data_IF_645304800222
#
_entry.id   IF_645304800222
#
_cell.length_a   1.000
_cell.length_b   1.000
_cell.length_c   1.000
_cell.angle_alpha   90.00
_cell.angle_beta   90.00
_cell.angle_gamma   90.00
#
_symmetry.space_group_name_H-M   'P 1'
#
loop_
_entity.id
_entity.type
_entity.pdbx_description
1 polymer ?
#
# COMPACT_ATOMS: atom_id res chain seq x y z
N UNK A 1 21.97 -18.90 -2.85
CA UNK A 1 22.12 -18.41 -3.83
C UNK A 1 21.87 -17.03 -2.91
N UNK A 2 22.95 -16.40 -3.05
CA UNK A 2 22.87 -14.67 -2.38
C UNK A 2 21.69 -14.16 -3.15
N UNK A 3 20.39 -13.44 -2.79
CA UNK A 3 19.39 -12.57 -3.36
C UNK A 3 20.51 -11.58 -4.59
N UNK A 4 20.15 -11.33 -5.80
CA UNK A 4 20.66 -10.49 -6.59
C UNK A 4 20.52 -8.79 -5.87
N UNK A 5 21.67 -7.83 -5.19
CA UNK A 5 21.78 -6.73 -5.26
C UNK A 5 22.14 -5.93 -6.34
N UNK A 6 21.83 -5.15 -6.91
CA UNK A 6 21.49 -4.02 -7.93
C UNK A 6 22.17 -2.97 -7.56
N UNK A 7 22.99 -1.63 -8.08
CA UNK A 7 23.25 -0.90 -7.69
C UNK A 7 22.70 -0.20 -9.23
N UNK A 8 21.98 0.87 -9.31
CA UNK A 8 21.79 1.89 -10.56
C UNK A 8 22.06 3.38 -10.27
N UNK A 9 22.28 3.78 -11.42
CA UNK A 9 23.20 5.27 -11.51
C UNK A 9 22.47 6.06 -12.62
N UNK A 10 22.21 5.07 -13.38
CA UNK A 10 21.53 5.26 -15.18
C UNK A 10 19.83 5.22 -15.08
N UNK A 11 18.70 6.10 -15.82
CA UNK A 11 17.76 5.42 -16.24
C UNK A 11 16.81 5.32 -15.11
N UNK A 12 17.18 5.74 -13.96
CA UNK A 12 16.90 5.16 -12.41
C UNK A 12 15.01 5.29 -12.57
N UNK A 13 14.40 6.08 -13.25
CA UNK A 13 12.61 6.28 -13.64
C UNK A 13 11.91 5.56 -14.00
N UNK A 14 12.79 4.78 -15.31
CA UNK A 14 12.68 3.38 -16.24
C UNK A 14 12.68 2.44 -15.49
N UNK A 15 13.94 2.54 -14.81
CA UNK A 15 13.95 1.09 -13.86
C UNK A 15 12.62 1.10 -12.85
N UNK A 16 12.55 1.70 -11.94
CA UNK A 16 11.41 1.80 -10.96
C UNK A 16 10.34 1.70 -11.69
N UNK A 17 9.89 2.30 -12.67
CA UNK A 17 7.99 1.56 -13.38
C UNK A 17 8.46 0.47 -13.81
N UNK A 18 9.49 -0.29 -14.10
CA UNK A 18 10.23 -1.26 -14.12
C UNK A 18 9.79 -2.42 -13.25
N UNK A 19 10.02 -1.71 -12.39
CA UNK A 19 9.90 -2.65 -10.87
C UNK A 19 8.17 -2.90 -10.25
N UNK A 20 7.74 -1.97 -10.48
CA UNK A 20 6.08 -1.39 -10.55
C UNK A 20 5.64 -2.37 -11.10
N UNK A 21 5.91 -2.05 -12.32
CA UNK A 21 4.94 -2.92 -13.53
C UNK A 21 4.71 -4.04 -13.25
N UNK A 22 6.29 -4.77 -12.77
CA UNK A 22 6.22 -6.71 -12.19
C UNK A 22 5.91 -6.71 -10.79
N UNK A 23 5.04 -5.84 -10.26
CA UNK A 23 4.51 -5.97 -8.54
C UNK A 23 3.17 -6.50 -8.85
N UNK A 24 2.89 -7.57 -7.82
CA UNK A 24 1.90 -8.52 -8.02
C UNK A 24 0.79 -7.93 -6.72
N UNK A 25 0.89 -7.88 -5.51
CA UNK A 25 0.33 -7.69 -4.27
C UNK A 25 0.19 -6.90 -3.46
N UNK A 26 1.63 -5.72 -3.18
CA UNK A 26 1.58 -4.76 -2.57
C UNK A 26 2.55 -4.56 -2.90
N UNK A 27 2.35 -2.38 -2.91
CA UNK A 27 3.43 -1.68 -3.09
C UNK A 27 3.78 -0.89 -1.87
N UNK A 28 4.91 -0.41 -1.43
CA UNK A 28 4.88 0.67 -0.14
C UNK A 28 6.02 1.55 -0.30
N UNK A 29 5.50 2.78 -0.60
CA UNK A 29 6.38 3.92 -1.36
C UNK A 29 6.55 5.07 -0.25
N UNK A 30 7.51 4.91 -0.01
CA UNK A 30 8.05 6.81 1.51
C UNK A 30 9.14 7.01 0.78
N UNK A 31 8.51 8.35 0.21
CA UNK A 31 9.32 9.68 -0.58
C UNK A 31 9.15 10.80 0.26
N UNK A 32 10.12 11.48 0.35
CA UNK A 32 9.98 12.87 0.61
C UNK A 32 8.92 13.91 -0.51
N UNK A 33 9.57 13.75 -1.68
CA UNK A 33 8.99 14.42 -3.02
C UNK A 33 8.63 13.95 -3.80
N UNK A 34 7.24 13.37 -4.01
CA UNK A 34 6.95 12.71 -5.22
C UNK A 34 6.19 13.79 -6.34
N UNK A 35 7.00 14.53 -7.24
CA UNK A 35 6.25 15.33 -8.24
C UNK A 35 6.13 14.62 -10.06
N UNK A 36 6.48 13.52 -9.64
CA UNK A 36 6.86 12.67 -10.90
C UNK A 36 5.42 12.14 -11.05
N UNK A 37 5.37 12.32 -12.71
CA UNK A 37 3.50 11.75 -12.59
C UNK A 37 3.57 10.24 -13.18
N UNK A 38 4.55 9.92 -14.28
CA UNK A 38 5.13 8.85 -14.62
C UNK A 38 5.28 7.82 -13.60
N UNK A 39 5.81 7.97 -13.11
CA UNK A 39 5.94 6.89 -11.09
C UNK A 39 4.54 6.99 -10.42
N UNK A 40 3.63 7.99 -10.03
CA UNK A 40 2.47 7.86 -9.95
C UNK A 40 1.53 7.33 -11.05
N UNK A 41 1.33 7.49 -12.12
CA UNK A 41 0.68 6.26 -12.90
C UNK A 41 0.79 5.12 -12.80
N UNK A 42 2.25 4.81 -12.97
CA UNK A 42 2.77 3.25 -12.56
C UNK A 42 2.31 3.23 -11.56
N UNK A 43 2.26 3.48 -10.46
CA UNK A 43 0.97 3.34 -9.08
C UNK A 43 -0.20 3.07 -9.21
N UNK A 44 -0.96 3.55 -9.82
CA UNK A 44 -2.28 4.38 -10.13
C UNK A 44 -2.57 2.74 -11.17
N UNK A 45 -2.15 2.67 -11.98
CA UNK A 45 -2.62 1.59 -12.54
C UNK A 45 -2.44 0.20 -11.70
N UNK A 46 -1.36 -0.10 -10.76
CA UNK A 46 -1.50 -1.12 -10.35
C UNK A 46 -2.37 -0.89 -9.11
N UNK A 47 -2.47 0.04 -8.50
CA UNK A 47 -3.99 -0.06 -8.11
C UNK A 47 -5.32 -0.66 -8.72
N UNK A 48 -5.53 -0.04 -9.73
CA UNK A 48 -6.96 -0.59 -10.55
C UNK A 48 -6.74 -1.51 -10.97
N UNK A 49 -5.31 -2.16 -10.91
CA UNK A 49 -5.30 -4.01 -11.05
C UNK A 49 -5.17 -4.96 -9.50
N UNK A 50 -5.88 -4.48 -8.65
CA UNK A 50 -6.01 -4.74 -7.17
C UNK A 50 -4.60 -5.19 -6.62
N UNK A 51 -3.68 -4.22 -7.13
CA UNK A 51 -2.23 -4.88 -6.28
C UNK A 51 -2.48 -3.16 -5.04
N UNK A 52 -2.26 -3.44 -3.88
CA UNK A 52 -2.17 -2.51 -2.73
C UNK A 52 -1.31 -1.73 -2.46
N UNK A 53 -1.60 -0.29 -2.82
CA UNK A 53 -0.53 0.75 -3.18
C UNK A 53 -0.72 1.42 -1.54
N UNK A 54 0.19 1.41 -0.87
CA UNK A 54 0.09 2.79 0.14
C UNK A 54 1.31 3.76 0.12
N UNK A 55 1.16 4.71 0.23
CA UNK A 55 1.99 6.07 -0.45
C UNK A 55 2.19 6.71 1.04
N UNK A 56 3.60 7.24 1.16
CA UNK A 56 3.36 8.20 2.16
C UNK A 56 4.57 9.33 1.83
N UNK A 57 4.21 10.33 1.85
CA UNK A 57 4.27 11.67 1.18
C UNK A 57 4.89 12.99 2.48
N UNK A 58 6.03 13.96 1.87
CA UNK A 58 5.86 14.95 2.76
C UNK A 58 5.07 16.13 2.12
N UNK A 59 4.20 16.88 3.53
CA UNK A 59 3.28 17.71 3.25
C UNK A 59 3.53 19.19 3.21
N UNK A 60 3.94 19.69 1.76
CA UNK A 60 4.84 21.15 1.50
C UNK A 60 4.59 21.29 0.46
N UNK A 61 5.36 22.18 -0.20
CA UNK A 61 5.07 23.18 -1.42
C UNK A 61 5.18 22.52 -2.50
N UNK A 62 6.64 21.81 -2.50
CA UNK A 62 6.78 20.84 -3.93
C UNK A 62 6.06 20.32 -3.72
N UNK A 63 5.21 19.14 -3.22
CA UNK A 63 4.56 17.95 -3.49
C UNK A 63 2.82 18.86 -3.79
N UNK A 64 2.68 19.93 -3.18
CA UNK A 64 1.29 20.72 -3.50
C UNK A 64 1.11 21.33 -4.72
N UNK A 65 2.29 21.86 -5.64
CA UNK A 65 2.36 22.14 -6.35
C UNK A 65 3.30 21.14 -7.40
N UNK A 66 2.78 20.18 -7.02
CA UNK A 66 3.15 18.96 -7.98
C UNK A 66 2.03 19.18 -9.10
N UNK A 67 1.09 19.27 -8.98
CA UNK A 67 -0.23 18.88 -10.23
C UNK A 67 -0.66 17.44 -10.03
N UNK A 68 -0.38 16.51 -9.13
CA UNK A 68 -0.67 15.32 -9.05
C UNK A 68 -2.01 15.36 -8.00
N UNK A 69 -3.15 14.68 -8.74
CA UNK A 69 -4.52 14.54 -7.52
C UNK A 69 -3.96 13.24 -6.70
N UNK A 70 -2.93 13.10 -5.41
CA UNK A 70 -3.08 11.84 -5.03
C UNK A 70 -4.28 11.37 -4.11
N UNK A 71 -5.27 11.96 -4.01
CA UNK A 71 -6.73 10.92 -4.09
C UNK A 71 -6.77 10.04 -4.71
N UNK A 72 -6.28 10.12 -5.63
CA UNK A 72 -6.58 9.03 -7.22
C UNK A 72 -6.16 7.73 -6.76
N UNK A 73 -5.31 7.79 -5.96
CA UNK A 73 -4.74 6.41 -5.38
C UNK A 73 -5.58 5.17 -4.80
N UNK A 74 -6.83 6.25 -4.24
CA UNK A 74 -7.78 5.59 -3.31
C UNK A 74 -8.73 4.31 -4.25
N UNK A 75 -7.95 3.12 -5.02
CA UNK A 75 -8.64 2.75 -5.37
C UNK A 75 -8.86 1.09 -4.51
N UNK A 76 -9.67 0.71 -4.22
CA UNK A 76 -9.50 -0.58 -3.45
C UNK A 76 -9.79 0.17 -1.94
N UNK A 77 -8.36 -0.62 -1.58
CA UNK A 77 -7.57 -0.13 -0.34
C UNK A 77 -6.14 0.28 -0.33
N UNK A 78 -6.18 0.58 -1.11
CA UNK A 78 -4.98 2.16 -1.73
C UNK A 78 -5.17 3.07 -1.36
N UNK A 79 -4.09 3.66 -0.93
CA UNK A 79 -4.28 5.08 0.47
C UNK A 79 -2.91 5.92 0.04
N UNK A 80 -2.31 7.17 0.56
CA UNK A 80 -1.61 8.30 0.79
C UNK A 80 -2.31 8.58 1.92
N UNK A 81 -0.95 9.11 2.20
CA UNK A 81 -0.47 9.80 3.91
C UNK A 81 0.42 11.45 3.66
N UNK A 82 0.08 12.08 4.11
CA UNK A 82 0.64 13.19 3.61
C UNK A 82 1.20 14.16 5.30
N UNK A 83 2.83 13.34 5.41
CA UNK A 83 3.39 14.03 7.15
C UNK A 83 3.50 15.29 6.78
N UNK A 84 2.87 16.43 8.01
CA UNK A 84 3.61 17.42 7.92
C UNK A 84 4.89 17.79 8.47
N UNK A 85 5.72 18.87 7.37
CA UNK A 85 7.22 19.18 8.07
C UNK A 85 6.90 19.45 9.32
N UNK A 86 5.69 20.31 10.11
CA UNK A 86 5.66 20.75 11.34
C UNK A 86 6.09 19.40 12.45
N UNK A 87 5.16 18.28 12.05
CA UNK A 87 5.62 17.08 13.02
C UNK A 87 6.61 16.18 12.90
N UNK A 88 7.15 16.09 11.41
CA UNK A 88 8.25 15.72 11.06
C UNK A 88 8.84 15.83 9.70
N UNK A 89 10.18 15.97 9.51
CA UNK A 89 10.88 16.04 7.89
C UNK A 89 10.87 14.36 7.78
N UNK A 90 9.93 14.52 6.79
CA UNK A 90 10.37 12.78 6.01
C UNK A 90 11.18 12.94 5.20
N UNK A 91 12.73 12.57 4.90
CA UNK A 91 13.35 12.17 4.26
C UNK A 91 14.19 10.69 3.66
N UNK A 92 12.84 9.95 3.76
CA UNK A 92 13.00 8.38 3.23
C UNK A 92 12.58 8.53 2.10
N UNK A 93 13.31 7.65 1.35
CA UNK A 93 13.33 7.38 -0.30
C UNK A 93 13.46 6.20 -0.63
N UNK A 94 12.63 5.28 -0.15
CA UNK A 94 12.13 3.89 -0.59
C UNK A 94 10.73 3.36 -0.99
N UNK A 95 10.85 2.03 -1.69
CA UNK A 95 9.68 1.70 -2.26
C UNK A 95 10.30 -0.03 -1.87
N UNK A 96 8.63 -0.51 -1.44
CA UNK A 96 8.91 -1.85 -1.44
C UNK A 96 7.80 -2.49 -2.01
N UNK A 97 8.15 -3.56 -2.65
CA UNK A 97 7.15 -4.32 -3.44
C UNK A 97 7.52 -5.64 -3.22
N UNK A 98 5.99 -6.35 -3.03
CA UNK A 98 5.46 -7.91 -3.06
C UNK A 98 6.00 -8.17 -1.53
N UNK A 99 6.23 -7.54 -0.73
CA UNK A 99 7.55 -8.10 0.78
C UNK A 99 8.88 -8.49 0.40
N UNK A 100 9.00 -8.58 -0.50
CA UNK A 100 10.27 -8.41 -0.95
C UNK A 100 11.79 -8.32 -1.17
N UNK A 101 11.47 -7.13 -2.21
CA UNK A 101 12.02 -6.14 -3.05
C UNK A 101 12.49 -4.69 -2.34
N UNK A 102 12.79 -4.36 -2.05
CA UNK A 102 13.53 -3.32 -1.70
C UNK A 102 14.19 -1.88 -2.73
N UNK A 103 13.50 -1.04 -2.91
CA UNK A 103 14.26 -0.19 -3.95
C UNK A 103 14.49 1.36 -2.88
N UNK A 104 16.14 1.35 -2.93
CA UNK A 104 16.55 2.74 -1.63
C UNK A 104 17.51 3.18 -2.53
N UNK A 105 17.69 4.57 -1.87
CA UNK A 105 18.65 5.48 -2.33
C UNK A 105 18.48 6.83 -2.50
N UNK A 106 19.13 7.71 -2.80
CA UNK A 106 18.97 9.14 -2.95
C UNK A 106 18.06 9.58 -3.45
N UNK A 107 17.35 9.06 -4.63
CA UNK A 107 16.90 9.63 -5.78
C UNK A 107 15.69 9.68 -5.21
N UNK A 108 14.75 10.99 -5.02
CA UNK A 108 13.27 11.35 -4.96
C UNK A 108 12.41 11.50 -6.25
N UNK A 109 11.34 11.11 -6.02
CA UNK A 109 10.43 10.63 -7.45
C UNK A 109 9.79 12.15 -7.97
N UNK A 110 10.70 12.50 -8.11
CA UNK A 110 10.82 14.01 -8.81
C UNK A 110 11.79 14.12 -10.60
N UNK A 111 10.86 14.84 -11.08
CA UNK A 111 11.27 14.86 -12.53
C UNK A 111 13.03 15.63 -12.50
N UNK A 112 12.88 16.62 -11.57
CA UNK A 112 14.17 17.22 -11.13
C UNK A 112 15.29 16.40 -10.59
N UNK A 113 14.63 15.33 -10.01
CA UNK A 113 15.74 14.28 -10.09
C UNK A 113 16.44 13.37 -11.16
N UNK A 114 15.97 13.00 -11.68
CA UNK A 114 16.25 12.42 -13.44
C UNK A 114 17.57 13.27 -13.76
N UNK A 115 18.08 14.29 -13.42
CA UNK A 115 18.83 15.35 -13.85
C UNK A 115 19.99 15.57 -12.85
N UNK A 116 19.53 14.91 -11.75
CA UNK A 116 20.83 14.98 -10.52
C UNK A 116 21.75 13.33 -10.57
N UNK A 117 22.94 14.04 -10.09
CA UNK A 117 23.33 12.60 -9.89
C UNK A 117 23.20 12.16 -8.90
N UNK A 118 22.21 11.06 -8.73
CA UNK A 118 21.40 10.05 -8.10
C UNK A 118 21.77 8.53 -8.02
N UNK A 119 21.27 7.18 -6.90
CA UNK A 119 21.01 5.98 -7.20
C UNK A 119 20.22 5.75 -6.51
N UNK A 120 20.16 4.47 -7.14
CA UNK A 120 19.06 3.40 -6.19
C UNK A 120 20.06 2.20 -6.11
N UNK A 121 19.51 1.47 -5.15
CA UNK A 121 20.23 0.10 -4.37
C UNK A 121 18.18 -0.76 -4.73
N UNK A 122 18.17 -1.71 -5.25
CA UNK A 122 17.48 -2.89 -5.58
C UNK A 122 17.78 -4.05 -4.73
N UNK A 123 17.56 -4.27 -3.65
CA UNK A 123 17.29 -5.77 -2.77
C UNK A 123 16.38 -6.54 -2.82
N UNK A 124 16.48 -7.42 -3.60
CA UNK A 124 15.61 -8.89 -3.28
C UNK A 124 15.80 -10.02 -1.92
N UNK A 125 15.56 -9.38 -1.18
CA UNK A 125 15.70 -9.94 0.37
C UNK A 125 14.65 -9.54 1.40
N UNK A 126 13.35 -10.75 1.63
CA UNK A 126 12.62 -10.56 2.27
C UNK A 126 12.80 -10.02 4.07
N UNK A 127 14.05 -10.21 4.36
CA UNK A 127 14.10 -9.99 5.51
C UNK A 127 14.27 -8.27 5.88
N UNK A 128 15.07 -7.70 4.72
CA UNK A 128 15.38 -6.60 4.62
C UNK A 128 13.99 -6.01 4.05
N UNK A 129 13.28 -6.10 3.68
CA UNK A 129 12.10 -5.63 3.12
C UNK A 129 11.05 -5.44 4.47
N UNK A 130 10.83 -6.45 5.30
CA UNK A 130 10.33 -6.48 6.20
C UNK A 130 10.46 -5.43 7.30
N UNK A 131 11.75 -5.34 7.60
CA UNK A 131 11.99 -3.76 8.29
C UNK A 131 11.65 -2.29 7.59
N UNK A 132 12.13 -2.27 6.32
CA UNK A 132 10.95 -1.25 5.66
C UNK A 132 9.79 -1.19 5.50
N UNK A 133 9.11 -2.31 5.75
CA UNK A 133 7.46 -1.83 6.13
C UNK A 133 7.36 -1.99 7.70
N UNK A 134 8.32 -2.45 8.73
CA UNK A 134 7.98 -2.11 9.98
C UNK A 134 8.21 -0.74 10.13
N UNK A 135 9.21 0.21 9.30
CA UNK A 135 9.50 1.39 9.23
C UNK A 135 8.07 2.36 8.65
N UNK A 136 7.88 1.52 7.49
CA UNK A 136 6.82 2.29 6.97
C UNK A 136 4.93 2.24 7.87
N UNK A 137 5.16 1.25 8.10
CA UNK A 137 3.48 1.51 9.43
C UNK A 137 4.07 1.92 10.76
N UNK A 138 5.11 1.81 11.29
CA UNK A 138 5.18 2.79 12.29
C UNK A 138 5.18 4.47 11.91
N UNK A 139 5.58 4.67 10.98
CA UNK A 139 5.21 6.31 10.11
C UNK A 139 3.60 6.52 9.92
N UNK A 140 2.85 5.11 8.80
CA UNK A 140 1.83 5.21 9.17
C UNK A 140 0.82 5.53 10.34
N UNK A 141 0.81 4.64 11.15
CA UNK A 141 0.27 4.82 12.38
C UNK A 141 0.67 6.09 13.34
N UNK A 142 1.94 6.61 13.26
CA UNK A 142 2.21 7.64 13.70
C UNK A 142 1.13 9.11 13.27
N UNK A 143 1.22 9.73 11.63
CA UNK A 143 -0.01 9.67 10.73
C UNK A 143 -0.98 9.19 10.06
N UNK A 144 -2.11 8.57 10.80
CA UNK A 144 -3.40 8.14 10.28
C UNK A 144 -4.03 8.74 10.37
N UNK A 145 -4.09 10.02 10.89
CA UNK A 145 -4.86 11.09 10.72
C UNK A 145 -4.72 12.17 9.48
N UNK A 146 -3.49 12.00 9.10
CA UNK A 146 -3.32 13.17 7.43
C UNK A 146 -3.59 12.11 5.96
N UNK A 147 -3.97 10.95 6.10
CA UNK A 147 -4.66 10.28 5.11
C UNK A 147 -5.43 11.16 4.48
N UNK A 148 -4.92 11.45 2.95
CA UNK A 148 -5.61 11.85 1.77
C UNK A 148 -6.68 11.04 1.71
N UNK A 149 -7.87 12.00 1.60
CA UNK A 149 -9.53 11.37 1.36
C UNK A 149 -9.62 11.97 -0.05
N UNK A 150 -10.15 11.27 -1.05
CA UNK A 150 -11.11 12.43 -2.08
C UNK A 150 -12.31 12.87 -1.75
N UNK A 151 -12.33 14.34 -1.77
CA UNK A 151 -13.66 14.71 -2.01
C UNK A 151 -14.59 14.45 -2.93
N UNK A 152 -15.21 13.51 -2.11
CA UNK A 152 -16.68 13.06 -3.28
C UNK A 152 -17.26 14.33 -2.66
N UNK A 153 -18.07 14.77 -3.93
CA UNK A 153 -19.11 15.72 -4.23
C UNK A 153 -20.32 15.10 -3.41
N UNK A 154 -19.91 16.13 -2.21
CA UNK A 154 -21.06 15.51 -1.02
C UNK A 154 -22.48 15.41 -1.43
N UNK A 155 -22.73 14.16 -1.76
CA UNK A 155 -23.88 13.71 -2.51
C UNK A 155 -25.63 14.33 -1.77
N UNK A 156 -26.09 15.51 -2.07
CA UNK A 156 -26.89 15.95 -1.60
C UNK A 156 -28.33 15.56 -1.47
N UNK A 157 -28.24 14.03 -0.36
CA UNK A 157 -29.44 13.03 -0.18
C UNK A 157 -30.91 13.44 -0.60
N UNK A 158 -31.39 15.45 -0.08
CA UNK A 158 -32.16 16.08 -0.31
C UNK A 158 -32.78 15.60 -1.90
N UNK A 159 -31.88 15.82 -3.34
CA UNK A 159 -32.39 15.56 -4.01
C UNK A 159 -32.90 13.99 -4.54
N UNK A 160 -32.15 13.01 -4.27
CA UNK A 160 -32.69 12.17 -4.31
C UNK A 160 -33.95 11.33 -3.87
N UNK A 161 -34.51 12.10 -3.34
CA UNK A 161 -36.01 12.01 -2.84
C UNK A 161 -37.24 12.28 -3.34
N UNK A 162 -36.91 12.96 -4.53
CA UNK A 162 -38.22 14.00 -5.55
C UNK A 162 -38.09 13.25 -6.68
N UNK A 163 -37.00 12.30 -6.98
CA UNK A 163 -37.59 11.64 -8.60
C UNK A 163 -38.00 10.41 -8.40
N UNK A 164 -39.32 9.68 -7.91
CA UNK A 164 -39.69 8.25 -7.81
C UNK A 164 -39.39 7.31 -8.67
N UNK A 165 -39.55 6.18 -7.62
CA UNK A 165 -39.50 4.63 -8.56
C UNK A 165 -38.26 4.03 -8.34
N UNK A 166 -37.44 3.89 -7.40
CA UNK A 166 -36.35 2.87 -7.64
C UNK A 166 -37.26 1.24 -7.22
N UNK A 167 -37.23 0.15 -8.33
CA UNK A 167 -37.77 -0.53 -8.19
C UNK A 167 -36.70 -1.56 -6.90
N UNK A 168 -37.45 -1.94 -5.93
CA UNK A 168 -37.08 -2.47 -4.85
C UNK A 168 -36.22 -3.88 -4.79
N UNK A 169 -35.23 -4.42 -5.66
CA UNK A 169 -34.32 -5.17 -6.17
C UNK A 169 -33.14 -5.07 -5.98
N UNK A 170 -32.61 -5.88 -5.11
CA UNK A 170 -30.83 -5.43 -4.71
C UNK A 170 -30.70 -4.70 -3.76
N UNK A 171 -30.58 -3.98 -2.78
CA UNK A 171 -30.09 -3.57 -1.49
C UNK A 171 -30.74 -4.02 -0.44
N UNK A 172 -30.17 -5.46 0.15
CA UNK A 172 -29.64 -6.11 0.72
C UNK A 172 -28.14 -6.29 1.29
N UNK A 173 -27.45 -5.42 1.44
CA UNK A 173 -26.26 -5.71 2.00
C UNK A 173 -26.27 -4.89 2.85
N UNK A 174 -26.73 -5.19 4.01
CA UNK A 174 -26.53 -4.43 5.16
C UNK A 174 -25.42 -4.31 5.90
N UNK A 175 -24.79 -2.80 5.06
CA UNK A 175 -23.43 -2.57 5.40
C UNK A 175 -23.13 -2.52 7.14
N UNK A 176 -22.49 -4.23 7.38
CA UNK A 176 -22.41 -4.74 9.03
C UNK A 176 -21.29 -3.71 9.32
N UNK A 177 -21.76 -2.65 10.47
CA UNK A 177 -20.66 -1.60 10.97
C UNK A 177 -19.67 -2.63 12.29
N UNK A 178 -18.74 -2.31 13.28
CA UNK A 178 -18.33 -2.47 14.34
C UNK A 178 -17.77 -1.85 15.12
N UNK A 179 -17.30 -1.42 15.93
CA UNK A 179 -17.15 -0.70 17.13
C UNK A 179 -15.45 -0.70 17.25
N UNK A 180 -15.08 0.62 16.71
CA UNK A 180 -13.38 0.42 16.91
C UNK A 180 -13.03 0.68 18.61
N UNK A 181 -12.00 -0.66 18.74
CA UNK A 181 -11.64 -1.41 20.33
C UNK A 181 -10.73 -0.06 20.64
N UNK A 182 -10.36 1.00 20.19
CA UNK A 182 -9.29 2.35 20.18
C UNK A 182 -10.23 3.82 20.82
N UNK A 183 -11.07 4.10 19.65
CA UNK A 183 -11.46 5.25 19.69
C UNK A 183 -12.91 5.55 20.02
N UNK A 184 -13.48 4.01 20.09
CA UNK A 184 -15.30 3.48 19.96
C UNK A 184 -16.04 4.57 19.18
N UNK A 185 -15.58 4.29 17.81
CA UNK A 185 -16.05 5.16 16.77
C UNK A 185 -16.75 3.45 15.92
N UNK A 186 -18.10 3.67 15.81
CA UNK A 186 -18.70 2.84 14.43
C UNK A 186 -17.89 3.61 13.25
N UNK A 187 -17.40 1.82 12.95
CA UNK A 187 -16.81 2.27 11.51
C UNK A 187 -17.31 0.52 10.86
N UNK A 188 -16.84 0.63 9.46
CA UNK A 188 -17.38 -0.40 8.42
C UNK A 188 -16.85 -1.72 8.95
N UNK A 189 -17.70 -2.72 9.05
CA UNK A 189 -16.97 -4.20 9.19
C UNK A 189 -16.23 -4.74 8.87
N UNK A 190 -15.84 -4.07 7.40
CA UNK A 190 -14.08 -4.43 6.44
C UNK A 190 -13.27 -3.26 6.41
N UNK A 191 -13.14 -2.60 7.61
CA UNK A 191 -12.49 -1.56 7.75
C UNK A 191 -11.24 -2.74 8.33
N UNK A 192 -9.99 -2.64 7.94
CA UNK A 192 -8.62 -2.97 8.59
C UNK A 192 -8.17 -2.43 9.79
N UNK A 193 -7.87 -0.72 9.55
CA UNK A 193 -7.97 0.23 10.16
C UNK A 193 -9.28 1.20 10.71
N UNK A 194 -9.07 1.61 11.65
CA UNK A 194 -10.46 2.56 11.88
C UNK A 194 -9.86 3.99 11.53
N UNK A 195 -11.40 4.43 10.67
CA UNK A 195 -10.87 5.54 9.95
C UNK A 195 -10.56 6.90 10.77
N UNK A 196 -10.87 6.45 12.27
CA UNK A 196 -11.37 7.77 12.59
C UNK A 196 -9.64 8.04 13.88
N UNK A 197 -8.79 7.06 13.88
CA UNK A 197 -7.57 6.90 15.01
C UNK A 197 -6.54 5.91 14.25
N UNK A 198 -6.72 5.32 13.02
CA UNK A 198 -5.15 4.87 12.38
C UNK A 198 -5.40 3.25 13.17
N UNK A 199 -6.11 3.01 14.55
CA UNK A 199 -5.47 1.71 15.11
C UNK A 199 -6.31 0.34 13.83
N UNK A 200 -5.61 -0.60 13.93
CA UNK A 200 -5.65 -1.74 13.32
C UNK A 200 -6.80 -2.41 13.84
N UNK A 201 -7.76 -2.72 13.10
CA UNK A 201 -8.90 -3.52 14.11
C UNK A 201 -8.49 -5.10 13.70
N UNK A 202 -8.54 -5.83 15.09
CA UNK A 202 -7.83 -7.37 15.20
C UNK A 202 -9.38 -8.28 14.84
N UNK A 203 -10.05 -7.69 14.67
CA UNK A 203 -11.76 -7.75 14.38
C UNK A 203 -12.00 -7.89 12.85
N UNK A 204 -11.20 -8.84 12.41
CA UNK A 204 -12.31 -8.60 10.92
C UNK A 204 -13.42 -9.45 10.97
N UNK A 205 -14.42 -8.89 10.45
CA UNK A 205 -15.96 -9.89 10.49
C UNK A 205 -15.32 -11.32 9.78
N UNK A 206 -14.85 -12.42 10.37
CA UNK A 206 -15.08 -13.74 9.91
C UNK A 206 -14.80 -14.06 8.75
N UNK A 207 -13.96 -13.04 7.58
CA UNK A 207 -13.09 -13.39 6.82
C UNK A 207 -11.93 -13.22 6.71
N UNK A 208 -10.89 -13.85 7.13
CA UNK A 208 -9.42 -13.83 7.61
C UNK A 208 -9.09 -14.12 5.79
N UNK A 209 -8.99 -12.98 5.45
CA UNK A 209 -7.89 -12.73 4.21
C UNK A 209 -6.77 -13.48 3.94
N UNK A 210 -6.70 -14.65 4.21
CA UNK A 210 -5.60 -15.83 4.63
C UNK A 210 -4.74 -15.24 2.78
N UNK A 211 -3.41 -14.91 3.05
CA UNK A 211 -2.58 -15.69 1.87
C UNK A 211 -2.61 -16.84 1.48
N UNK A 212 -2.50 -17.46 0.89
CA UNK A 212 -2.33 -18.81 0.41
C UNK A 212 -0.97 -18.89 -0.01
N UNK A 213 0.14 -19.47 0.70
CA UNK A 213 1.15 -20.05 0.45
C UNK A 213 1.54 -21.76 -0.20
N UNK A 214 1.57 -21.80 -1.08
CA UNK A 214 1.81 -22.82 -1.92
C UNK A 214 3.20 -23.64 -2.36
N UNK A 215 3.77 -24.44 -1.63
CA UNK A 215 5.15 -24.68 -1.71
C UNK A 215 5.25 -25.52 -3.17
N UNK A 216 6.12 -25.57 -3.34
CA UNK A 216 6.68 -25.89 -5.27
C UNK A 216 6.79 -27.03 -4.88
N UNK A 217 7.72 -28.01 -4.08
CA UNK A 217 8.31 -28.75 -3.79
C UNK A 217 7.22 -30.18 -3.14
N UNK A 218 6.13 -29.85 -2.55
CA UNK A 218 5.59 -30.62 -1.99
C UNK A 218 4.42 -30.03 -2.35
N UNK A 219 3.72 -28.93 -3.04
CA UNK A 219 2.19 -28.96 -3.69
C UNK A 219 1.61 -28.74 -2.40
N UNK A 220 2.12 -28.13 -1.23
CA UNK A 220 0.92 -28.30 -0.01
C UNK A 220 0.35 -26.72 0.26
N UNK A 221 -0.82 -26.73 0.29
CA UNK A 221 -0.93 -25.24 0.77
C UNK A 221 -0.95 -24.72 2.34
N UNK A 222 -0.58 -23.56 2.50
CA UNK A 222 -0.48 -22.76 4.10
C UNK A 222 -1.29 -21.69 3.84
N UNK A 223 -2.08 -21.26 5.23
CA UNK A 223 -2.70 -20.28 4.99
C UNK A 223 -2.11 -19.82 5.82
N UNK A 224 -1.36 -18.61 5.73
CA UNK A 224 -0.41 -17.17 7.04
C UNK A 224 -1.56 -16.04 6.81
N UNK A 225 -1.21 -15.41 8.01
CA UNK A 225 -2.01 -14.50 7.93
C UNK A 225 -0.76 -13.14 7.43
N UNK A 226 -0.92 -11.80 6.98
CA UNK A 226 0.16 -10.98 5.91
C UNK A 226 1.16 -10.97 7.43
N UNK A 227 0.65 -10.95 8.20
CA UNK A 227 2.54 -10.79 9.43
C UNK A 227 3.17 -11.86 9.45
N UNK A 228 2.48 -12.68 9.61
CA UNK A 228 3.04 -14.54 9.42
C UNK A 228 3.82 -14.80 8.30
N UNK A 229 3.46 -14.18 7.10
CA UNK A 229 4.20 -14.36 6.07
C UNK A 229 5.71 -13.96 5.70
N UNK A 230 5.67 -12.39 6.36
CA UNK A 230 7.38 -11.68 6.33
C UNK A 230 8.16 -12.73 7.20
N UNK A 231 7.74 -13.42 8.07
CA UNK A 231 8.67 -14.63 8.67
C UNK A 231 8.80 -15.89 8.17
N UNK A 232 7.64 -16.05 6.96
CA UNK A 232 7.73 -17.63 6.52
C UNK A 232 8.63 -17.70 5.44
N UNK A 233 9.39 -18.29 5.83
CA UNK A 233 10.79 -18.47 5.30
C UNK A 233 11.00 -20.07 4.15
N UNK A 234 10.19 -21.06 5.05
CA UNK A 234 10.00 -22.09 4.38
C UNK A 234 8.92 -23.04 4.81
N UNK A 235 8.85 -23.86 3.65
CA UNK A 235 7.24 -24.61 4.03
C UNK A 235 7.58 -25.02 5.59
N UNK A 236 6.04 -25.41 6.17
CA UNK A 236 5.78 -26.00 7.19
C UNK A 236 6.00 -27.76 7.54
N UNK A 237 5.62 -28.21 6.25
CA UNK A 237 5.28 -29.84 5.88
C UNK A 237 7.02 -30.41 5.39
N UNK A 238 8.06 -29.92 4.59
CA UNK A 238 9.13 -30.37 4.08
C UNK A 238 10.19 -29.36 4.15
N UNK A 239 10.23 -28.36 5.10
CA UNK A 239 11.70 -27.37 5.09
C UNK A 239 11.73 -26.39 4.03
N UNK A 240 11.00 -26.79 2.60
CA UNK A 240 11.05 -26.20 1.37
C UNK A 240 11.20 -24.77 1.48
N UNK A 241 12.29 -23.83 1.16
CA UNK A 241 12.40 -22.88 0.54
C UNK A 241 11.31 -22.08 -0.50
N UNK A 242 11.13 -23.10 -1.74
CA UNK A 242 10.42 -23.00 -2.60
C UNK A 242 8.83 -22.45 -2.57
N UNK A 243 8.43 -21.25 -2.09
CA UNK A 243 7.46 -21.00 -1.31
C UNK A 243 6.48 -19.95 -3.00
N UNK A 244 5.62 -19.98 -3.59
CA UNK A 244 5.05 -19.64 -4.28
C UNK A 244 3.28 -18.45 -3.25
N UNK A 245 3.02 -17.04 -3.22
CA UNK A 245 2.09 -16.49 -2.53
C UNK A 245 1.44 -16.41 -3.18
N UNK A 246 -0.29 -16.40 -2.88
CA UNK A 246 -1.48 -16.06 -3.74
C UNK A 246 -2.48 -16.14 -2.91
N UNK A 247 -3.31 -15.51 -3.19
CA UNK A 247 -4.41 -14.43 -2.62
C UNK A 247 -5.57 -15.73 -2.76
N UNK A 248 -6.33 -15.70 -1.85
CA UNK A 248 -7.66 -16.97 -1.55
C UNK A 248 -8.44 -15.83 -1.92
N UNK A 249 -9.19 -16.61 -3.38
CA UNK A 249 -10.31 -15.60 -4.07
C UNK A 249 -11.60 -16.62 -3.52
N UNK A 250 -12.20 -16.39 -2.83
CA UNK A 250 -13.66 -16.86 -2.37
C UNK A 250 -14.35 -17.00 -3.61
#
# INVERSE_FOLDING_TARGET
MANPTEVIFENIEQRIIKEIADAHYAIFVSVAWFTNKNLFNALLEKAKDNCYVSIIIQLDEINSQSGIDYSQIQVGRSECFKISKDAELLHDKFCVIDFKKVITGSYNWTYKASHNSENILILDEPSIASQYISRFESQKSKYAENRVVQDLPCIDFSKIVTTGKIESKDITETTKTKICTSCFKEIACNDVYCLYCGKLQEDFCNKKESIIVTCKKCSRLQEESLIDIVNTKYCTFCGSDKLEWGLKSY
#
